data_IF_361290976322
#
_entry.id   IF_361290976322
#
_cell.length_a   1.000
_cell.length_b   1.000
_cell.length_c   1.000
_cell.angle_alpha   90.00
_cell.angle_beta   90.00
_cell.angle_gamma   90.00
#
_symmetry.space_group_name_H-M   'P 1'
#
loop_
_entity.id
_entity.type
_entity.pdbx_description
1 polymer ?
#
# COMPACT_ATOMS: atom_id res chain seq x y z
N UNK A 1 -7.25 -5.49 -12.45
CA UNK A 1 -7.83 -6.60 -11.41
C UNK A 1 -7.56 -6.58 -9.89
N UNK A 2 -8.40 -6.98 -8.89
CA UNK A 2 -8.18 -6.80 -7.10
C UNK A 2 -7.94 -7.87 -6.86
N UNK A 3 -6.38 -7.71 -6.61
CA UNK A 3 -5.91 -9.03 -5.76
C UNK A 3 -6.54 -9.67 -4.89
N UNK A 4 -7.13 -8.78 -4.10
CA UNK A 4 -8.02 -8.98 -2.89
C UNK A 4 -9.29 -8.81 -2.69
N UNK A 5 -10.09 -8.99 -4.04
CA UNK A 5 -11.90 -8.52 -3.97
C UNK A 5 -12.88 -9.36 -3.26
N UNK A 6 -12.68 -10.10 -2.32
CA UNK A 6 -13.26 -10.43 -1.46
C UNK A 6 -12.67 -10.73 -0.32
N UNK A 7 -13.17 -10.92 1.35
CA UNK A 7 -13.00 -11.50 1.91
C UNK A 7 -11.85 -13.22 2.08
N UNK A 8 -10.66 -13.19 2.80
CA UNK A 8 -10.50 -14.74 2.26
C UNK A 8 -9.79 -15.40 1.01
N UNK A 9 -10.29 -14.12 -0.25
CA UNK A 9 -9.77 -14.50 -1.06
C UNK A 9 -8.68 -14.15 -1.99
N UNK A 10 -7.90 -14.57 -2.58
CA UNK A 10 -6.72 -13.74 -3.74
C UNK A 10 -6.06 -14.17 -4.45
N UNK A 11 -6.34 -13.54 -5.90
CA UNK A 11 -6.19 -13.94 -7.13
C UNK A 11 -4.96 -13.28 -7.74
N UNK A 12 -3.91 -13.96 -8.04
CA UNK A 12 -2.35 -14.17 -8.20
C UNK A 12 -2.40 -14.40 -9.71
N UNK A 13 -3.18 -15.08 -10.36
CA UNK A 13 -2.40 -15.37 -11.94
C UNK A 13 -2.08 -14.08 -12.80
N UNK A 14 -2.36 -12.81 -12.95
CA UNK A 14 -2.25 -11.77 -13.39
C UNK A 14 -1.25 -11.54 -12.96
N UNK A 15 -0.77 -11.33 -11.80
CA UNK A 15 0.00 -10.30 -10.82
C UNK A 15 1.46 -11.41 -10.93
N UNK A 16 1.28 -13.00 -10.53
CA UNK A 16 2.26 -14.08 -10.67
C UNK A 16 3.18 -13.64 -12.61
N UNK A 17 2.28 -13.89 -13.44
CA UNK A 17 2.60 -13.43 -15.01
C UNK A 17 3.67 -12.27 -15.29
N UNK A 18 3.27 -10.93 -14.40
CA UNK A 18 3.46 -9.85 -14.26
C UNK A 18 5.28 -9.81 -13.85
N UNK A 19 5.47 -10.54 -12.25
CA UNK A 19 6.47 -10.59 -11.48
C UNK A 19 7.40 -11.67 -13.21
N UNK A 20 6.86 -12.61 -12.88
CA UNK A 20 7.56 -13.51 -13.66
C UNK A 20 8.22 -13.17 -14.96
N UNK A 21 7.45 -12.67 -15.72
CA UNK A 21 7.65 -11.33 -16.86
C UNK A 21 9.12 -10.63 -16.98
N UNK A 22 8.82 -10.05 -15.30
CA UNK A 22 10.24 -8.59 -14.81
C UNK A 22 11.37 -9.40 -14.69
N UNK A 23 11.10 -10.39 -13.93
CA UNK A 23 12.38 -11.43 -13.80
C UNK A 23 12.95 -12.25 -14.50
N UNK A 24 12.18 -12.73 -16.06
CA UNK A 24 12.93 -13.32 -16.92
C UNK A 24 13.81 -12.32 -17.43
N UNK A 25 13.34 -10.77 -17.93
CA UNK A 25 13.43 -10.20 -18.64
C UNK A 25 15.06 -9.09 -18.02
N UNK A 26 14.66 -9.56 -16.49
CA UNK A 26 15.93 -8.97 -15.30
C UNK A 26 15.37 -7.46 -15.26
N UNK A 27 13.99 -6.95 -15.33
CA UNK A 27 13.29 -5.68 -15.05
C UNK A 27 13.48 -5.32 -13.42
N UNK A 28 13.64 -4.35 -13.61
CA UNK A 28 13.08 -3.94 -11.70
C UNK A 28 11.53 -4.00 -11.81
N UNK A 29 11.09 -4.57 -10.83
CA UNK A 29 9.94 -4.53 -10.30
C UNK A 29 9.16 -3.64 -9.47
N UNK A 30 8.16 -3.04 -9.66
CA UNK A 30 7.54 -2.16 -8.96
C UNK A 30 6.19 -2.92 -9.10
N UNK A 31 5.52 -2.96 -7.57
CA UNK A 31 4.44 -3.30 -7.25
C UNK A 31 3.70 -1.99 -6.62
N UNK A 32 2.55 -2.12 -7.48
CA UNK A 32 1.82 -0.79 -7.41
C UNK A 32 0.43 -1.67 -7.28
N UNK A 33 -0.52 -1.37 -6.37
CA UNK A 33 0.00 -0.78 -4.87
C UNK A 33 -0.99 -1.25 -3.83
N UNK A 34 -0.63 -1.18 -2.28
CA UNK A 34 -1.10 -2.09 -1.30
C UNK A 34 -2.45 -1.28 -0.44
N UNK A 35 -1.97 -0.12 -0.55
CA UNK A 35 -2.78 0.85 -0.11
C UNK A 35 -3.96 1.70 -0.92
N UNK A 36 -5.15 2.01 -1.17
CA UNK A 36 -5.16 2.82 -2.25
C UNK A 36 -7.08 3.15 -1.99
N UNK A 37 -7.37 4.46 -2.25
CA UNK A 37 -9.20 4.94 -2.02
C UNK A 37 -9.39 4.38 -3.40
N UNK A 38 -9.09 4.56 -4.40
CA UNK A 38 -9.56 4.72 -6.08
C UNK A 38 -10.35 3.02 -6.27
N UNK A 39 -9.67 2.07 -5.94
CA UNK A 39 -9.59 0.80 -5.91
C UNK A 39 -9.62 0.22 -5.31
N UNK A 40 -10.23 -0.09 -3.87
CA UNK A 40 -10.41 -0.20 -2.96
C UNK A 40 -11.44 -1.54 -2.84
N UNK A 41 -11.55 -2.75 -2.09
CA UNK A 41 -12.23 -4.13 -2.64
C UNK A 41 -13.54 -3.16 -2.16
N UNK A 42 -14.61 -3.59 -2.80
CA UNK A 42 -16.16 -3.16 -2.83
C UNK A 42 -16.70 -3.45 -0.94
N UNK A 43 -16.04 -4.74 -0.43
CA UNK A 43 -16.57 -4.98 0.62
C UNK A 43 -15.92 -4.55 1.82
N UNK A 44 -14.59 -3.52 1.92
CA UNK A 44 -14.02 -2.92 2.41
C UNK A 44 -14.40 -1.22 2.33
N UNK A 45 -15.14 -1.07 1.42
CA UNK A 45 -16.01 0.42 1.47
C UNK A 45 -16.92 0.58 2.61
N UNK A 46 -17.94 -0.97 3.00
CA UNK A 46 -18.83 -1.58 4.33
C UNK A 46 -18.68 -1.13 5.24
N UNK A 47 -16.85 -1.33 5.43
CA UNK A 47 -16.43 -1.44 7.29
C UNK A 47 -16.69 0.16 7.48
N UNK A 48 -17.23 0.01 8.94
CA UNK A 48 -17.38 0.54 9.69
C UNK A 48 -16.06 0.41 11.17
N UNK A 49 -15.70 -0.11 11.15
CA UNK A 49 -15.00 -0.24 12.38
C UNK A 49 -13.74 -1.00 12.08
N UNK A 50 -12.76 0.68 12.88
CA UNK A 50 -11.38 0.70 12.34
C UNK A 50 -10.79 -1.32 13.04
N UNK A 51 -11.11 -1.70 14.05
CA UNK A 51 -9.91 -2.81 13.92
C UNK A 51 -10.55 -3.87 13.03
N UNK A 52 -11.62 -3.98 11.95
CA UNK A 52 -11.97 -4.87 11.40
C UNK A 52 -10.99 -4.55 9.68
N UNK A 53 -11.23 -2.79 9.76
CA UNK A 53 -10.54 -2.68 8.56
C UNK A 53 -8.95 -2.84 8.76
N UNK A 54 -8.69 -2.42 9.53
CA UNK A 54 -7.54 -2.61 10.51
C UNK A 54 -6.65 -4.33 9.73
N UNK A 55 -7.46 -5.28 10.10
CA UNK A 55 -7.72 -7.05 9.89
C UNK A 55 -7.03 -7.15 8.72
N UNK A 56 -8.20 -6.30 8.10
CA UNK A 56 -8.42 -6.47 6.54
C UNK A 56 -7.00 -5.80 5.68
N UNK A 57 -6.55 -4.80 6.36
CA UNK A 57 -5.34 -4.28 5.53
C UNK A 57 -4.17 -5.11 5.79
N UNK A 58 -4.06 -5.58 7.18
CA UNK A 58 -3.08 -6.39 7.35
C UNK A 58 -2.93 -7.66 6.75
N UNK A 59 -3.96 -8.54 6.59
CA UNK A 59 -4.06 -9.34 6.19
C UNK A 59 -3.89 -9.22 4.60
N UNK A 60 -4.01 -8.54 3.73
CA UNK A 60 -3.49 -7.77 2.62
C UNK A 60 -2.11 -7.92 2.35
N UNK A 61 -1.88 -6.62 3.28
CA UNK A 61 -0.24 -6.28 3.17
C UNK A 61 0.25 -7.64 3.28
N UNK A 62 0.18 -8.67 4.24
CA UNK A 62 0.88 -9.69 4.37
C UNK A 62 0.98 -10.75 3.77
N UNK A 63 -0.19 -11.07 2.95
CA UNK A 63 -0.63 -11.94 2.05
C UNK A 63 0.19 -11.41 1.17
N UNK A 64 -0.08 -10.46 0.40
CA UNK A 64 0.59 -9.90 -0.71
C UNK A 64 2.09 -10.34 -0.71
N UNK A 65 2.61 -8.78 0.26
CA UNK A 65 4.35 -8.34 0.68
C UNK A 65 4.83 -9.76 0.54
N UNK A 66 4.09 -10.94 1.29
CA UNK A 66 4.68 -11.82 1.61
C UNK A 66 4.93 -13.24 0.72
N UNK A 67 3.69 -13.11 -0.06
CA UNK A 67 3.96 -13.78 -1.99
C UNK A 67 5.54 -13.58 -2.37
N UNK A 68 5.50 -11.97 -2.25
CA UNK A 68 6.51 -11.53 -3.40
C UNK A 68 7.52 -11.10 -2.71
N UNK A 69 8.33 -11.76 -1.73
CA UNK A 69 9.30 -11.10 -0.57
C UNK A 69 10.06 -11.88 -1.41
N UNK A 70 11.61 -10.50 -2.01
CA UNK A 70 12.12 -10.82 -2.05
C UNK A 70 12.30 -10.60 -3.81
N UNK A 71 11.29 -10.45 -4.62
CA UNK A 71 10.90 -10.78 -6.13
C UNK A 71 11.00 -9.11 -6.31
N UNK A 72 10.08 -8.20 -5.04
CA UNK A 72 9.70 -6.93 -5.76
C UNK A 72 10.94 -5.96 -5.07
N UNK A 73 11.23 -4.90 -6.07
CA UNK A 73 12.47 -4.04 -5.70
C UNK A 73 11.73 -3.20 -5.26
N UNK A 74 10.07 -2.57 -5.05
CA UNK A 74 10.13 -1.37 -4.51
C UNK A 74 8.57 -1.35 -4.74
N UNK A 75 7.69 -1.08 -3.35
CA UNK A 75 5.96 -1.15 -3.61
C UNK A 75 5.85 0.50 -2.87
N UNK A 76 5.09 0.62 -3.64
CA UNK A 76 4.08 1.56 -3.51
C UNK A 76 3.00 1.19 -2.44
N UNK A 77 3.47 1.70 -1.07
CA UNK A 77 2.35 0.98 -0.03
C UNK A 77 1.43 1.72 0.27
N UNK A 78 0.79 3.17 -0.08
CA UNK A 78 0.06 3.98 0.29
C UNK A 78 0.24 4.83 -0.90
N UNK A 79 -0.83 4.90 -1.89
CA UNK A 79 -0.97 5.76 -2.82
C UNK A 79 -1.95 6.97 -2.87
N UNK A 80 -1.51 7.89 -2.98
CA UNK A 80 -2.65 9.16 -2.97
C UNK A 80 -3.81 9.63 -1.73
N UNK A 81 -3.13 9.11 -0.32
CA UNK A 81 -3.34 9.34 0.88
C UNK A 81 -3.96 11.03 0.96
N UNK A 82 -2.90 12.02 0.35
CA UNK A 82 -3.12 13.79 0.57
C UNK A 82 -3.99 13.77 -0.78
N UNK A 83 -4.50 15.22 -0.27
CA UNK A 83 -4.77 16.54 -1.65
C UNK A 83 -3.32 17.27 -1.96
N UNK A 84 -3.63 18.08 -2.76
CA UNK A 84 -2.76 18.70 -3.56
C UNK A 84 -2.19 19.71 -2.32
N UNK A 85 -2.84 20.16 -0.96
CA UNK A 85 -2.59 21.14 -0.12
C UNK A 85 -2.13 20.33 0.90
N UNK A 86 -1.88 18.83 0.91
CA UNK A 86 -1.12 18.38 2.19
C UNK A 86 -2.71 17.66 3.40
N UNK A 87 -3.37 18.04 2.85
CA UNK A 87 -4.60 17.67 4.00
C UNK A 87 -5.07 16.41 3.45
N UNK A 88 -5.36 15.29 4.59
CA UNK A 88 -6.07 14.23 4.21
C UNK A 88 -6.66 13.96 3.10
N UNK A 89 -7.02 12.80 2.48
CA UNK A 89 -8.19 12.50 0.91
C UNK A 89 -9.08 12.13 1.92
N UNK A 90 -10.35 12.34 1.66
CA UNK A 90 -11.68 11.87 2.06
C UNK A 90 -11.69 10.34 1.61
N UNK A 91 -12.10 9.41 2.12
CA UNK A 91 -11.75 8.00 2.03
C UNK A 91 -12.85 7.15 2.79
N UNK A 92 -12.88 6.21 2.61
CA UNK A 92 -13.72 5.24 3.76
C UNK A 92 -12.14 4.73 4.85
N UNK A 93 -11.07 4.68 3.99
CA UNK A 93 -9.76 4.47 4.50
C UNK A 93 -9.25 5.24 6.37
N UNK A 94 -9.38 6.85 5.37
CA UNK A 94 -8.85 7.92 6.61
C UNK A 94 -10.25 7.93 7.55
N UNK A 95 -11.38 8.12 6.81
CA UNK A 95 -12.76 7.94 7.63
C UNK A 95 -13.08 7.25 9.17
N UNK A 96 -12.29 5.82 8.63
CA UNK A 96 -12.62 4.62 9.61
C UNK A 96 -11.23 4.23 10.40
N UNK A 97 -10.30 4.69 9.78
CA UNK A 97 -9.07 4.58 10.42
C UNK A 97 -7.63 5.81 10.98
N UNK A 98 -8.51 6.96 10.45
CA UNK A 98 -7.83 8.21 11.04
C UNK A 98 -6.46 7.85 10.15
N UNK A 99 -5.08 8.99 10.45
CA UNK A 99 -4.68 9.39 10.23
C UNK A 99 -3.66 8.34 9.91
N UNK A 100 -3.79 7.63 11.34
CA UNK A 100 -2.14 6.69 11.85
C UNK A 100 -2.29 5.51 10.59
N UNK A 101 -3.14 5.06 9.50
CA UNK A 101 -3.08 4.09 8.96
C UNK A 101 -2.05 3.85 7.45
N UNK A 102 -1.73 4.86 7.13
CA UNK A 102 -0.51 5.39 6.50
C UNK A 102 0.87 4.44 7.58
N UNK A 103 1.10 5.10 8.29
CA UNK A 103 2.18 4.66 9.30
C UNK A 103 2.57 3.02 9.19
N UNK A 104 0.85 2.32 9.78
CA UNK A 104 0.40 1.17 10.15
C UNK A 104 0.79 0.41 8.41
N UNK A 105 0.32 0.68 7.17
CA UNK A 105 0.53 0.02 6.43
C UNK A 105 2.17 0.13 6.14
N UNK A 106 3.21 0.67 6.30
CA UNK A 106 4.51 0.88 6.28
C UNK A 106 4.77 -0.21 7.13
N UNK A 107 4.84 -0.23 8.65
CA UNK A 107 5.35 -1.21 9.53
C UNK A 107 4.60 -2.51 9.01
N UNK A 108 3.83 -2.88 8.45
CA UNK A 108 3.36 -4.00 8.03
C UNK A 108 4.13 -4.06 7.12
N UNK A 109 4.50 -3.36 5.76
CA UNK A 109 5.05 -4.09 5.05
C UNK A 109 6.64 -3.83 4.97
N UNK A 110 6.90 -3.55 5.72
CA UNK A 110 8.42 -3.43 6.58
C UNK A 110 8.76 -4.54 7.19
N UNK A 111 7.40 -5.09 8.19
CA UNK A 111 7.67 -6.20 9.01
C UNK A 111 7.46 -7.58 7.68
N UNK A 112 6.78 -7.59 6.98
CA UNK A 112 6.65 -8.60 5.89
C UNK A 112 7.89 -9.09 5.16
N UNK A 113 8.48 -7.59 4.63
CA UNK A 113 9.84 -7.81 3.24
C UNK A 113 10.60 -6.67 3.96
N UNK A 114 11.85 -6.81 4.77
CA UNK A 114 12.56 -5.92 5.35
C UNK A 114 13.66 -5.49 4.01
N UNK A 115 13.91 -6.35 3.70
CA UNK A 115 15.12 -5.53 2.53
C UNK A 115 13.93 -5.18 1.05
N UNK A 116 13.10 -4.91 1.23
CA UNK A 116 12.36 -3.91 0.02
C UNK A 116 12.02 -2.73 0.21
N UNK A 117 12.14 -2.18 -1.25
CA UNK A 117 12.30 0.27 -0.75
C UNK A 117 10.29 -0.58 -0.61
N UNK A 118 10.25 0.57 0.42
CA UNK A 118 8.65 1.36 0.37
C UNK A 118 9.30 2.84 -0.06
N UNK A 119 7.67 2.90 -0.44
CA UNK A 119 7.57 4.37 -0.90
C UNK A 119 5.86 4.86 -1.05
N UNK A 120 6.03 5.78 -0.42
CA UNK A 120 4.69 6.86 -0.74
C UNK A 120 4.08 7.23 -2.06
N UNK A 121 3.48 6.80 -2.97
CA UNK A 121 2.97 7.21 -4.14
C UNK A 121 1.63 8.36 -4.09
N UNK A 122 2.36 9.47 -4.67
CA UNK A 122 1.44 10.55 -5.00
C UNK A 122 0.82 10.60 -6.81
N UNK A 123 -0.48 10.61 -7.05
CA UNK A 123 -0.35 11.55 -8.29
C UNK A 123 0.14 12.08 -8.67
N UNK A 124 0.70 11.87 -10.21
CA UNK A 124 1.62 12.88 -10.97
C UNK A 124 0.80 14.05 -11.11
N UNK A 125 1.74 15.46 -10.33
CA UNK A 125 1.07 16.69 -10.91
C UNK A 125 1.93 17.85 -10.05
N UNK A 126 1.94 16.95 -8.61
CA UNK A 126 2.78 17.99 -7.79
C UNK A 126 4.12 17.47 -7.34
N UNK A 127 5.09 18.48 -7.68
CA UNK A 127 6.50 18.62 -6.74
C UNK A 127 6.12 19.13 -5.53
N UNK A 128 5.88 18.03 -4.79
CA UNK A 128 6.19 18.44 -3.44
C UNK A 128 7.62 17.76 -3.44
N UNK A 129 8.26 18.42 -3.02
CA UNK A 129 9.70 17.11 -2.41
C UNK A 129 9.56 16.28 -1.70
N UNK A 130 10.10 15.09 -2.16
CA UNK A 130 9.93 13.84 -1.56
C UNK A 130 10.82 13.80 -0.02
N UNK A 131 11.21 14.64 0.08
CA UNK A 131 11.94 15.91 0.82
C UNK A 131 11.06 15.69 2.06
N UNK A 132 10.11 16.24 1.70
CA UNK A 132 9.04 16.69 2.84
C UNK A 132 8.01 15.86 3.57
N UNK A 133 7.34 14.79 2.53
CA UNK A 133 6.69 13.42 3.06
C UNK A 133 7.62 12.67 3.66
N UNK A 134 9.10 12.28 3.38
CA UNK A 134 9.79 11.50 3.90
C UNK A 134 10.05 12.10 4.88
N UNK A 135 10.42 13.50 5.24
CA UNK A 135 10.77 13.83 6.88
C UNK A 135 9.44 13.68 7.47
N UNK A 136 8.19 14.46 7.07
CA UNK A 136 7.23 13.74 8.14
C UNK A 136 7.10 11.98 8.62
N UNK A 137 7.03 10.90 7.31
CA UNK A 137 7.12 10.02 7.52
C UNK A 137 8.23 9.27 8.94
N UNK A 138 9.19 9.50 8.29
CA UNK A 138 10.78 9.71 8.91
C UNK A 138 11.05 9.97 10.21
N UNK A 139 10.59 10.90 10.43
CA UNK A 139 10.58 11.77 11.90
C UNK A 139 9.24 10.89 12.89
N UNK A 140 7.94 10.10 12.34
CA UNK A 140 6.95 9.90 12.96
C UNK A 140 7.18 7.92 13.12
N UNK A 141 8.16 7.31 12.26
CA UNK A 141 8.08 5.94 12.25
C UNK A 141 9.65 5.66 13.64
N UNK A 142 10.58 6.01 13.70
CA UNK A 142 11.62 6.22 14.82
C UNK A 142 11.54 6.58 16.20
N UNK A 143 10.08 6.69 16.82
CA UNK A 143 10.21 6.80 17.82
C UNK A 143 8.90 6.11 18.52
#
# INVERSE_FOLDING_TARGET
MDVYPQPDTFYFDMTDKYVAFGEKNNMNIVGHTLVWHSQIAPFMNEVKDSAVMAKHIENQINTIVGRYKGRIHTWDVVNEALNEDGTFRESNLFKVMGENYIEQAFKLAAKADPEVKLVYNVGCFVVLSAVVIALVMFYRIYE
#
